data_IF_706291530637
#
_entry.id   IF_706291530637
#
_cell.length_a   1.000
_cell.length_b   1.000
_cell.length_c   1.000
_cell.angle_alpha   90.00
_cell.angle_beta   90.00
_cell.angle_gamma   90.00
#
_symmetry.space_group_name_H-M   'P 1'
#
loop_
_entity.id
_entity.type
_entity.pdbx_description
1 polymer ?
#
# COMPACT_ATOMS: atom_id res chain seq x y z
N UNK A 1 -16.64 30.58 -2.16
CA UNK A 1 -17.83 30.41 -1.98
C UNK A 1 -18.62 30.81 -0.91
N UNK A 2 -17.50 30.28 0.59
CA UNK A 2 -18.37 30.86 1.92
C UNK A 2 -18.07 32.21 1.76
N UNK A 3 -16.86 32.61 1.65
CA UNK A 3 -17.03 34.11 1.81
C UNK A 3 -18.14 35.28 1.27
N UNK A 4 -18.77 34.96 -0.30
CA UNK A 4 -19.45 35.33 -0.76
C UNK A 4 -20.76 35.47 0.13
N UNK A 5 -21.35 34.10 0.54
CA UNK A 5 -22.50 33.63 1.36
C UNK A 5 -22.61 34.61 2.50
N UNK A 6 -20.90 34.59 3.09
CA UNK A 6 -21.08 35.45 4.67
C UNK A 6 -21.47 36.72 4.47
N UNK A 7 -20.76 37.42 2.84
CA UNK A 7 -21.49 38.59 3.15
C UNK A 7 -22.68 38.97 2.86
N UNK A 8 -23.36 37.73 1.96
CA UNK A 8 -24.68 38.47 1.89
C UNK A 8 -25.55 37.98 3.05
N UNK A 9 -25.20 37.15 3.95
CA UNK A 9 -25.66 37.40 4.96
C UNK A 9 -25.65 38.10 6.31
N UNK A 10 -24.62 39.19 6.15
CA UNK A 10 -24.45 40.14 6.99
C UNK A 10 -25.08 41.07 6.40
N UNK A 11 -25.80 41.21 5.44
CA UNK A 11 -26.03 42.38 4.54
C UNK A 11 -27.84 42.40 5.12
N UNK A 12 -28.04 41.27 6.08
CA UNK A 12 -29.66 41.29 6.40
C UNK A 12 -29.36 42.24 8.05
N UNK A 13 -28.31 42.45 8.59
CA UNK A 13 -28.65 43.39 9.67
C UNK A 13 -28.25 44.93 9.57
N UNK A 14 -28.22 45.63 8.60
CA UNK A 14 -27.99 46.83 8.44
C UNK A 14 -29.14 47.33 7.47
N UNK A 15 -29.31 48.56 7.48
CA UNK A 15 -30.16 49.53 6.36
C UNK A 15 -29.35 49.44 4.87
N UNK A 16 -29.77 48.42 4.35
CA UNK A 16 -28.78 48.79 3.01
C UNK A 16 -29.53 49.37 2.03
N UNK A 17 -28.73 50.11 1.10
CA UNK A 17 -29.29 50.96 0.26
C UNK A 17 -29.82 49.38 -0.98
N UNK A 18 -31.23 50.50 -1.80
CA UNK A 18 -31.46 49.14 -2.94
C UNK A 18 -30.86 48.97 -3.91
N UNK A 19 -29.52 49.92 -4.24
CA UNK A 19 -27.95 49.24 -4.58
C UNK A 19 -27.39 48.54 -4.50
N UNK A 20 -27.28 48.53 -3.04
CA UNK A 20 -26.39 47.47 -2.47
C UNK A 20 -26.71 46.00 -2.41
N UNK A 21 -28.03 45.63 -2.47
CA UNK A 21 -28.77 44.85 -2.23
C UNK A 21 -28.48 43.70 -3.89
N UNK A 22 -28.80 44.75 -4.56
CA UNK A 22 -28.73 44.18 -6.43
C UNK A 22 -27.63 43.65 -6.42
N UNK A 23 -26.57 44.94 -6.16
CA UNK A 23 -24.87 44.23 -6.24
C UNK A 23 -24.53 43.52 -5.29
N UNK A 24 -24.81 42.28 -4.31
CA UNK A 24 -24.32 41.61 -3.66
C UNK A 24 -24.85 40.59 -4.42
N UNK A 25 -26.17 40.59 -4.81
CA UNK A 25 -27.47 39.80 -5.68
C UNK A 25 -26.38 39.41 -7.13
N UNK A 26 -25.26 40.00 -7.53
CA UNK A 26 -25.12 39.97 -8.80
C UNK A 26 -23.80 38.98 -9.02
N UNK A 27 -23.28 39.40 -7.40
CA UNK A 27 -21.94 38.72 -7.03
C UNK A 27 -22.33 37.66 -6.46
N UNK A 28 -22.95 37.18 -5.82
CA UNK A 28 -24.04 36.19 -5.74
C UNK A 28 -24.05 34.80 -6.80
N UNK A 29 -24.46 35.36 -7.77
CA UNK A 29 -24.90 34.62 -9.11
C UNK A 29 -23.60 34.56 -9.65
N UNK A 30 -22.97 35.60 -10.35
CA UNK A 30 -21.50 35.08 -10.39
C UNK A 30 -20.99 34.07 -9.65
N UNK A 31 -20.63 34.29 -8.84
CA UNK A 31 -19.71 33.43 -8.09
C UNK A 31 -20.36 31.79 -7.95
N UNK A 32 -21.88 31.30 -8.05
CA UNK A 32 -22.84 30.38 -8.26
C UNK A 32 -22.65 30.25 -9.69
N UNK A 33 -22.34 30.69 -10.60
CA UNK A 33 -22.06 30.44 -11.70
C UNK A 33 -20.45 29.51 -11.44
N UNK A 34 -19.42 30.23 -11.47
CA UNK A 34 -18.49 30.02 -11.39
C UNK A 34 -18.33 28.40 -10.73
N UNK A 35 -19.12 28.34 -9.16
CA UNK A 35 -19.02 27.03 -8.86
C UNK A 35 -19.41 25.86 -9.33
N UNK A 36 -20.60 26.28 -10.18
CA UNK A 36 -21.13 25.38 -11.15
C UNK A 36 -20.65 24.74 -11.97
N UNK A 37 -19.64 25.69 -12.75
CA UNK A 37 -19.02 25.44 -13.81
C UNK A 37 -17.72 24.49 -13.36
N UNK A 38 -17.13 24.65 -12.42
CA UNK A 38 -15.79 24.20 -11.80
C UNK A 38 -16.63 22.84 -11.12
N UNK A 39 -17.66 22.79 -10.82
CA UNK A 39 -18.62 21.44 -10.18
C UNK A 39 -18.72 20.50 -11.35
N UNK A 40 -18.94 20.91 -12.54
CA UNK A 40 -19.23 20.11 -13.57
C UNK A 40 -17.59 19.45 -14.23
N UNK A 41 -17.00 20.43 -14.38
CA UNK A 41 -15.49 19.83 -14.88
C UNK A 41 -14.78 18.94 -13.27
N UNK A 42 -15.37 18.98 -11.99
CA UNK A 42 -15.17 17.85 -11.46
C UNK A 42 -15.66 16.68 -11.80
N UNK A 43 -17.14 16.82 -11.42
CA UNK A 43 -17.54 15.71 -12.21
C UNK A 43 -17.21 14.95 -13.15
N UNK A 44 -16.70 15.62 -13.95
CA UNK A 44 -16.43 15.06 -15.55
C UNK A 44 -14.68 14.07 -15.14
N UNK A 45 -14.10 14.84 -14.52
CA UNK A 45 -12.92 14.13 -14.03
C UNK A 45 -12.85 12.68 -13.20
N UNK A 46 -14.26 12.83 -12.32
CA UNK A 46 -14.49 11.54 -11.52
C UNK A 46 -14.90 10.25 -12.47
N UNK A 47 -15.53 10.55 -13.60
CA UNK A 47 -16.36 9.85 -14.35
C UNK A 47 -14.89 9.64 -14.98
N UNK A 48 -13.99 10.11 -15.93
CA UNK A 48 -12.94 9.10 -16.48
C UNK A 48 -11.99 9.33 -15.65
N UNK A 49 -11.66 9.26 -14.15
CA UNK A 49 -11.00 8.65 -13.35
C UNK A 49 -11.42 6.94 -12.96
N UNK A 50 -13.02 6.54 -13.28
CA UNK A 50 -13.67 5.82 -12.52
C UNK A 50 -13.19 5.13 -13.94
N UNK A 51 -13.75 5.47 -15.10
CA UNK A 51 -13.56 4.33 -16.72
C UNK A 51 -12.07 4.27 -16.64
N UNK A 52 -10.71 4.63 -16.37
CA UNK A 52 -9.32 4.59 -16.17
C UNK A 52 -9.44 3.45 -15.28
N UNK A 53 -10.03 3.53 -14.22
CA UNK A 53 -9.73 2.49 -13.04
C UNK A 53 -10.44 0.73 -13.97
N UNK A 54 -11.79 1.28 -14.54
CA UNK A 54 -12.36 0.13 -15.38
C UNK A 54 -11.07 -0.92 -16.04
N UNK A 55 -10.58 0.15 -16.59
CA UNK A 55 -10.07 -0.24 -18.18
C UNK A 55 -9.08 -1.12 -17.37
N UNK A 56 -8.22 -0.43 -16.59
CA UNK A 56 -7.08 -0.97 -15.27
C UNK A 56 -7.19 -2.32 -14.85
N UNK A 57 -8.62 -3.07 -14.41
CA UNK A 57 -9.14 -3.84 -13.70
C UNK A 57 -9.03 -5.03 -14.55
N UNK A 58 -9.49 -4.46 -16.28
CA UNK A 58 -10.31 -5.16 -17.05
C UNK A 58 -8.61 -5.90 -17.53
N UNK A 59 -7.82 -5.17 -17.76
CA UNK A 59 -6.33 -5.19 -18.39
C UNK A 59 -5.88 -6.49 -17.46
N UNK A 60 -6.02 -6.12 -15.88
CA UNK A 60 -5.19 -6.77 -14.86
C UNK A 60 -5.66 -8.40 -15.29
N UNK A 61 -6.98 -8.56 -15.42
CA UNK A 61 -8.24 -9.53 -15.24
C UNK A 61 -7.22 -10.70 -16.46
N UNK A 62 -7.21 -9.78 -17.94
CA UNK A 62 -6.92 -10.23 -19.06
C UNK A 62 -5.11 -10.94 -19.01
N UNK A 63 -4.90 -10.16 -18.07
CA UNK A 63 -3.21 -10.43 -18.25
C UNK A 63 -3.05 -11.46 -17.10
N UNK A 64 -4.19 -12.19 -16.02
CA UNK A 64 -3.64 -12.77 -14.95
C UNK A 64 -4.65 -13.81 -16.19
N UNK A 65 -5.60 -14.31 -16.98
CA UNK A 65 -6.04 -15.18 -17.57
C UNK A 65 -4.79 -15.33 -18.98
N UNK A 66 -4.52 -14.56 -19.10
CA UNK A 66 -2.84 -14.99 -20.12
C UNK A 66 -1.54 -15.36 -19.48
N UNK A 67 -1.18 -15.45 -18.31
CA UNK A 67 -0.19 -16.16 -17.11
C UNK A 67 -0.69 -17.59 -16.82
N UNK A 68 -2.04 -17.45 -16.88
CA UNK A 68 -2.66 -19.07 -16.51
C UNK A 68 -2.56 -19.83 -17.88
N UNK A 69 -3.12 -19.04 -18.69
CA UNK A 69 -2.52 -20.01 -19.85
C UNK A 69 -1.29 -20.56 -20.26
N UNK A 70 -0.44 -19.20 -20.47
CA UNK A 70 0.94 -19.66 -20.48
C UNK A 70 1.39 -21.26 -19.67
N UNK A 71 1.34 -20.91 -17.74
CA UNK A 71 1.59 -21.61 -17.12
C UNK A 71 1.38 -23.16 -17.76
N UNK A 72 -0.69 -23.45 -18.18
CA UNK A 72 -0.74 -24.60 -18.79
C UNK A 72 0.45 -25.13 -19.69
N UNK A 73 0.60 -24.11 -21.05
CA UNK A 73 1.32 -24.68 -21.92
C UNK A 73 2.54 -24.61 -21.36
N UNK A 74 3.14 -24.33 -20.88
CA UNK A 74 4.58 -24.73 -19.79
C UNK A 74 4.74 -25.87 -19.57
N UNK A 75 3.86 -26.62 -18.76
CA UNK A 75 3.45 -27.68 -18.04
C UNK A 75 3.21 -28.52 -18.92
N UNK A 76 2.46 -28.72 -20.05
CA UNK A 76 2.07 -29.41 -21.26
C UNK A 76 3.34 -29.64 -22.32
N UNK A 77 4.05 -28.72 -22.25
CA UNK A 77 5.69 -28.59 -23.00
C UNK A 77 6.42 -29.49 -21.92
N UNK A 78 6.43 -29.41 -20.57
CA UNK A 78 7.72 -30.21 -19.49
C UNK A 78 6.93 -31.18 -19.39
N UNK A 79 5.73 -32.10 -19.66
CA UNK A 79 5.42 -33.35 -19.53
C UNK A 79 5.57 -33.66 -21.08
N UNK A 80 5.81 -32.94 -21.93
CA UNK A 80 6.32 -33.44 -22.91
C UNK A 80 7.68 -34.15 -23.38
N UNK A 81 8.50 -32.94 -23.21
CA UNK A 81 10.10 -32.90 -23.48
C UNK A 81 11.03 -33.40 -22.14
N UNK A 82 10.35 -33.32 -21.03
CA UNK A 82 11.11 -34.14 -19.65
C UNK A 82 11.28 -35.02 -19.64
N UNK A 83 12.58 -36.33 -19.91
CA UNK A 83 12.98 -37.78 -20.07
C UNK A 83 11.53 -38.23 -18.48
N UNK A 84 11.63 -39.55 -18.47
CA UNK A 84 10.60 -40.62 -18.13
C UNK A 84 11.10 -40.51 -16.36
N UNK A 85 12.65 -40.26 -16.59
CA UNK A 85 13.06 -40.62 -15.04
C UNK A 85 13.01 -39.61 -14.32
N UNK A 86 12.42 -38.59 -14.63
CA UNK A 86 12.22 -37.62 -13.72
C UNK A 86 10.85 -37.27 -13.52
N UNK A 87 9.78 -37.68 -14.02
CA UNK A 87 8.64 -37.52 -13.52
C UNK A 87 8.03 -38.53 -12.88
N UNK A 88 9.10 -39.39 -11.89
CA UNK A 88 8.48 -40.33 -11.30
C UNK A 88 9.01 -39.82 -10.08
N UNK A 89 10.04 -38.66 -9.90
CA UNK A 89 9.79 -38.32 -8.72
C UNK A 89 9.21 -37.51 -7.94
N UNK A 90 7.81 -38.14 -7.69
CA UNK A 90 7.09 -37.62 -6.88
C UNK A 90 8.04 -37.55 -4.93
N UNK A 91 8.32 -36.44 -4.45
CA UNK A 91 8.95 -36.44 -2.85
C UNK A 91 8.07 -37.43 -2.00
N UNK A 92 7.61 -38.34 -2.22
CA UNK A 92 7.46 -39.76 -1.20
C UNK A 92 9.02 -39.97 -0.82
N UNK A 93 8.94 -39.81 0.51
CA UNK A 93 10.13 -40.95 0.83
C UNK A 93 11.57 -41.64 0.79
N UNK A 94 12.42 -40.78 0.86
CA UNK A 94 13.66 -41.15 1.21
C UNK A 94 14.30 -40.47 2.69
N UNK A 95 13.81 -40.74 3.44
CA UNK A 95 14.74 -40.56 4.69
C UNK A 95 15.84 -42.00 4.44
N UNK A 96 17.26 -41.85 4.56
CA UNK A 96 18.23 -42.84 5.41
C UNK A 96 19.70 -41.77 4.79
N UNK A 97 20.28 -41.63 5.41
CA UNK A 97 22.11 -41.31 4.90
C UNK A 97 23.02 -40.71 3.98
N UNK A 98 23.10 -39.00 4.35
CA UNK A 98 24.47 -38.50 4.94
C UNK A 98 24.17 -37.32 6.25
N UNK A 99 24.36 -37.74 7.10
CA UNK A 99 25.18 -36.87 8.09
C UNK A 99 26.46 -36.26 7.84
N UNK A 100 26.41 -35.09 7.64
CA UNK A 100 27.27 -34.03 8.27
C UNK A 100 26.59 -32.54 7.96
N UNK A 101 26.59 -32.25 9.03
CA UNK A 101 26.12 -30.61 9.38
C UNK A 101 25.53 -29.71 8.51
N UNK A 102 23.97 -29.63 8.65
CA UNK A 102 23.40 -28.53 8.07
C UNK A 102 22.80 -28.84 9.57
N UNK A 103 22.65 -27.12 9.70
CA UNK A 103 21.54 -26.79 10.58
C UNK A 103 20.13 -27.34 10.71
N UNK A 104 19.32 -27.70 11.25
CA UNK A 104 18.24 -28.17 11.73
C UNK A 104 17.36 -27.04 11.16
N UNK A 105 16.76 -26.69 10.02
CA UNK A 105 15.76 -26.04 9.95
C UNK A 105 14.85 -26.95 9.60
N UNK A 106 14.04 -27.15 10.35
CA UNK A 106 12.55 -27.98 10.55
C UNK A 106 11.76 -26.73 9.40
N UNK A 107 10.97 -27.63 8.85
CA UNK A 107 10.29 -26.38 7.57
C UNK A 107 8.78 -26.07 8.40
N UNK A 108 9.10 -24.84 9.09
CA UNK A 108 8.36 -23.85 9.89
C UNK A 108 7.10 -23.71 8.34
N UNK A 109 5.55 -24.57 8.95
CA UNK A 109 4.83 -23.70 7.95
C UNK A 109 5.33 -22.08 7.65
N UNK A 110 5.23 -22.12 6.47
CA UNK A 110 5.47 -20.53 5.76
C UNK A 110 4.06 -20.41 5.77
N UNK A 111 3.78 -19.59 6.27
CA UNK A 111 2.30 -18.87 6.96
C UNK A 111 2.71 -17.21 5.87
N UNK A 112 1.45 -17.61 5.44
CA UNK A 112 1.04 -15.90 4.79
C UNK A 112 0.81 -14.82 5.52
N UNK A 113 1.32 -13.81 5.57
CA UNK A 113 1.19 -12.63 6.53
C UNK A 113 -0.19 -11.92 5.77
N UNK A 114 0.22 -12.18 4.57
CA UNK A 114 0.22 -10.85 3.63
C UNK A 114 -0.45 -11.41 2.12
N UNK A 115 -1.85 -10.73 1.58
CA UNK A 115 -1.69 -10.93 0.00
C UNK A 115 -1.15 -9.93 -0.43
N UNK A 116 -0.91 -10.07 -1.74
CA UNK A 116 -0.39 -8.74 -2.33
C UNK A 116 -1.34 -7.99 -2.69
N UNK A 117 -2.56 -8.00 -2.68
CA UNK A 117 -3.23 -6.59 -2.52
C UNK A 117 -2.87 -5.56 -1.88
N UNK A 118 -2.87 -5.82 -0.26
CA UNK A 118 -2.45 -4.67 0.16
C UNK A 118 -0.47 -4.38 0.13
N UNK A 119 0.05 -5.34 -0.20
CA UNK A 119 1.42 -4.77 -0.58
C UNK A 119 1.73 -4.15 -1.60
N UNK A 120 1.08 -4.68 -3.03
CA UNK A 120 1.38 -3.52 -3.76
C UNK A 120 1.11 -2.21 -4.12
N UNK A 121 0.27 -1.39 -3.32
CA UNK A 121 0.06 0.02 -3.29
C UNK A 121 1.41 0.50 -1.97
N UNK A 122 1.59 -0.19 -0.88
CA UNK A 122 2.94 0.00 -0.30
C UNK A 122 4.17 -0.38 -0.46
N UNK A 123 4.34 -0.93 -1.49
CA UNK A 123 5.64 -1.06 -2.44
C UNK A 123 6.05 0.46 -3.63
N UNK A 124 4.43 0.48 -4.17
CA UNK A 124 4.56 1.23 -5.03
C UNK A 124 4.73 2.99 -4.12
N UNK A 125 4.68 3.27 -3.48
CA UNK A 125 4.85 4.08 -2.29
C UNK A 125 6.34 4.16 -1.59
N UNK A 126 6.32 3.59 -0.62
CA UNK A 126 7.85 2.95 -0.22
C UNK A 126 9.02 2.59 -0.61
N UNK A 127 8.93 2.12 -1.83
CA UNK A 127 10.38 1.55 -2.24
C UNK A 127 10.99 2.48 -3.51
N UNK A 128 12.18 2.99 -2.70
CA UNK A 128 12.76 4.05 -3.57
C UNK A 128 12.43 5.32 -2.90
N UNK A 129 11.74 5.34 -1.68
CA UNK A 129 11.45 6.56 -0.60
C UNK A 129 12.01 6.05 0.95
N UNK A 130 11.37 5.25 1.25
CA UNK A 130 11.78 4.44 2.97
C UNK A 130 12.64 2.99 2.31
N UNK A 131 12.31 2.76 1.51
CA UNK A 131 13.59 1.83 1.16
C UNK A 131 14.49 1.14 0.01
N UNK A 132 15.34 0.89 -0.23
CA UNK A 132 15.99 0.98 -1.19
C UNK A 132 15.29 -0.12 -2.36
N UNK A 133 15.45 0.27 -3.84
CA UNK A 133 15.10 -0.17 -5.21
C UNK A 133 15.02 -1.72 -4.79
N UNK A 134 13.87 -2.62 -4.58
CA UNK A 134 13.28 -3.65 -4.44
C UNK A 134 12.44 -4.11 -5.64
N UNK A 135 12.45 -5.62 -5.89
CA UNK A 135 11.39 -5.50 -7.10
C UNK A 135 9.82 -6.32 -6.21
N UNK A 136 8.97 -6.15 -6.48
CA UNK A 136 7.32 -6.76 -6.01
C UNK A 136 7.15 -7.82 -5.38
N UNK A 137 7.95 -8.64 -6.02
CA UNK A 137 8.00 -10.23 -5.67
C UNK A 137 9.28 -10.14 -4.74
N UNK A 138 10.21 -9.39 -4.00
CA UNK A 138 11.31 -9.78 -3.42
C UNK A 138 10.78 -8.40 -2.14
N UNK A 139 9.89 -7.73 -2.78
CA UNK A 139 9.08 -7.13 -1.72
C UNK A 139 8.16 -8.01 -1.21
N UNK A 140 7.50 -8.37 -1.46
CA UNK A 140 6.00 -9.52 -1.13
C UNK A 140 7.51 -10.73 0.01
N UNK A 141 7.74 -11.33 -0.55
CA UNK A 141 8.93 -12.44 0.17
C UNK A 141 9.64 -11.95 1.18
N UNK A 142 9.99 -10.60 1.81
CA UNK A 142 10.23 -10.05 2.53
C UNK A 142 9.26 -9.78 3.57
N UNK A 143 8.31 -9.29 3.29
CA UNK A 143 7.02 -8.76 4.18
C UNK A 143 6.50 -10.04 4.92
N UNK A 144 6.54 -10.80 3.68
CA UNK A 144 5.80 -12.19 4.43
C UNK A 144 7.07 -13.60 5.34
N UNK A 145 8.16 -12.78 5.28
CA UNK A 145 9.33 -13.44 5.98
C UNK A 145 9.62 -14.88 5.43
N UNK A 146 9.08 -14.73 4.05
CA UNK A 146 10.03 -16.02 2.84
C UNK A 146 11.48 -16.07 2.43
N UNK A 147 12.01 -17.13 2.27
CA UNK A 147 13.29 -16.84 1.94
C UNK A 147 13.31 -16.34 0.06
N UNK A 148 14.48 -15.62 0.42
CA UNK A 148 14.62 -14.51 -0.91
C UNK A 148 15.86 -14.10 -0.91
N UNK A 149 16.52 -13.74 -2.33
CA UNK A 149 17.92 -13.41 -2.47
C UNK A 149 18.07 -11.81 -2.22
N UNK A 150 17.56 -11.08 -2.31
CA UNK A 150 17.45 -9.59 -1.89
C UNK A 150 16.55 -9.23 -0.71
N UNK A 151 17.01 -8.82 0.08
CA UNK A 151 16.72 -8.50 1.36
C UNK A 151 16.16 -7.08 1.52
N UNK A 152 15.38 -6.80 2.11
CA UNK A 152 14.70 -5.41 2.15
C UNK A 152 15.40 -4.70 3.17
N UNK A 153 16.06 -3.32 2.54
CA UNK A 153 17.09 -2.22 2.92
C UNK A 153 16.49 -0.96 3.55
N UNK A 154 16.12 -0.40 4.54
CA UNK A 154 15.86 0.81 5.04
C UNK A 154 16.32 1.98 4.08
N UNK A 155 16.03 3.03 3.73
CA UNK A 155 17.24 4.58 3.23
C UNK A 155 17.54 5.03 4.41
N UNK A 156 18.42 5.25 4.61
CA UNK A 156 19.37 6.43 5.68
C UNK A 156 18.16 7.52 6.15
N UNK A 157 17.60 7.98 7.35
CA UNK A 157 16.93 8.65 8.00
C UNK A 157 15.44 8.16 8.06
N UNK A 158 14.65 7.26 7.38
CA UNK A 158 13.51 6.47 7.06
C UNK A 158 13.73 5.28 8.33
N UNK A 159 14.39 5.09 9.27
CA UNK A 159 13.53 4.04 10.70
C UNK A 159 12.36 4.07 10.86
N UNK A 160 12.21 5.98 11.30
CA UNK A 160 11.08 6.39 12.16
C UNK A 160 9.58 5.82 11.38
N UNK A 161 9.63 6.14 10.16
CA UNK A 161 8.34 6.27 8.67
C UNK A 161 7.98 4.38 8.78
N UNK A 162 9.42 3.70 8.47
CA UNK A 162 9.58 2.49 8.52
C UNK A 162 8.59 1.93 9.91
N UNK A 163 9.17 2.19 10.95
CA UNK A 163 8.40 1.63 12.31
C UNK A 163 6.67 1.71 12.74
N UNK A 164 6.34 3.41 11.75
CA UNK A 164 4.96 3.47 11.83
C UNK A 164 4.42 2.66 11.00
N UNK A 165 4.76 2.15 9.42
CA UNK A 165 4.53 1.24 8.83
C UNK A 165 4.45 -0.20 8.86
N UNK A 166 5.73 -0.71 9.88
CA UNK A 166 5.61 -1.58 10.76
C UNK A 166 4.22 -1.87 11.66
N UNK A 167 3.91 -1.07 12.60
CA UNK A 167 3.22 -0.33 12.80
C UNK A 167 1.37 -0.72 12.45
N UNK A 168 1.06 0.58 11.25
CA UNK A 168 0.17 -0.38 10.52
C UNK A 168 -0.23 -1.58 10.30
N UNK A 169 0.52 -1.93 9.64
CA UNK A 169 1.01 -3.55 9.08
C UNK A 169 0.90 -4.64 10.45
N UNK A 170 0.97 -4.33 11.62
CA UNK A 170 0.95 -4.94 12.69
C UNK A 170 -0.71 -5.54 12.92
N UNK A 171 -0.90 -4.02 12.93
CA UNK A 171 -2.50 -3.66 13.43
C UNK A 171 -3.71 -4.38 12.52
N UNK A 172 -3.19 -4.62 10.92
CA UNK A 172 -4.04 -5.63 10.36
C UNK A 172 -3.87 -7.18 10.34
N UNK A 173 -3.03 -7.49 11.13
CA UNK A 173 -2.79 -9.14 11.68
C UNK A 173 -3.53 -9.02 12.82
N UNK A 174 -4.18 -10.73 13.24
CA UNK A 174 -4.77 -11.10 13.75
C UNK A 174 -3.83 -10.94 15.57
N UNK A 175 -4.57 -10.97 16.37
CA UNK A 175 -3.66 -11.03 17.49
C UNK A 175 -2.65 -11.97 18.10
N UNK A 176 -2.96 -13.42 17.31
CA UNK A 176 -2.20 -14.35 17.28
C UNK A 176 -0.66 -13.99 16.31
N UNK A 177 -0.79 -13.48 15.37
CA UNK A 177 0.46 -12.94 14.13
C UNK A 177 1.33 -12.27 14.80
N UNK A 178 0.57 -11.03 15.29
CA UNK A 178 0.74 -9.62 14.97
C UNK A 178 2.39 -9.48 15.73
N UNK A 179 2.36 -10.45 17.10
CA UNK A 179 3.52 -10.02 17.99
C UNK A 179 4.90 -10.95 16.97
N UNK A 180 4.26 -11.74 16.81
CA UNK A 180 6.09 -12.69 15.81
C UNK A 180 6.26 -12.61 14.78
N UNK A 181 4.96 -11.63 14.01
CA UNK A 181 5.57 -11.35 12.40
C UNK A 181 6.18 -9.66 13.02
N UNK A 182 5.59 -9.11 14.08
CA UNK A 182 6.57 -7.75 14.12
C UNK A 182 7.84 -7.93 14.41
N UNK A 183 8.12 -8.95 15.80
CA UNK A 183 9.68 -8.90 15.97
C UNK A 183 10.48 -9.84 15.20
N UNK A 184 9.97 -10.81 14.17
CA UNK A 184 10.34 -11.27 13.18
C UNK A 184 10.68 -10.08 11.75
N UNK A 185 9.94 -9.11 12.06
CA UNK A 185 10.66 -8.29 10.80
C UNK A 185 11.47 -7.41 11.10
N UNK A 186 10.94 -6.77 12.22
CA UNK A 186 12.10 -5.68 12.86
C UNK A 186 13.48 -6.40 13.19
N UNK A 187 14.08 -7.86 13.23
CA UNK A 187 15.15 -8.33 13.30
C UNK A 187 15.70 -8.37 11.55
N UNK A 188 14.68 -8.56 10.58
CA UNK A 188 15.04 -8.81 9.62
C UNK A 188 15.43 -7.41 8.98
N UNK A 189 14.82 -5.88 9.23
CA UNK A 189 15.38 -4.68 9.34
C UNK A 189 16.41 -3.87 9.99
N UNK A 190 17.02 -4.55 11.05
CA UNK A 190 17.98 -4.61 11.61
C UNK A 190 17.04 -3.11 12.84
N UNK A 191 15.92 -3.25 13.19
CA UNK A 191 15.65 -2.51 14.15
C UNK A 191 15.75 -2.48 15.45
N UNK A 192 16.13 -2.48 16.36
CA UNK A 192 16.14 -2.52 17.63
C UNK A 192 14.89 -2.36 17.97
N UNK A 193 14.25 -3.06 19.15
CA UNK A 193 13.00 -3.15 20.15
C UNK A 193 12.63 -1.89 20.24
N UNK A 194 13.30 -1.59 21.33
CA UNK A 194 13.52 -0.38 22.14
C UNK A 194 13.27 1.29 20.94
N UNK A 195 14.38 0.76 19.87
CA UNK A 195 13.92 2.46 19.18
C UNK A 195 12.26 2.18 18.47
N UNK A 196 11.81 0.87 18.13
CA UNK A 196 10.75 0.79 17.99
C UNK A 196 9.57 1.26 18.63
N UNK A 197 9.35 0.72 19.72
CA UNK A 197 8.85 1.16 20.70
C UNK A 197 8.40 2.47 20.88
N UNK A 198 9.86 3.35 20.98
CA UNK A 198 10.05 4.76 21.19
C UNK A 198 9.07 5.50 19.60
N UNK A 199 9.18 5.15 18.51
CA UNK A 199 9.81 5.86 17.67
C UNK A 199 8.19 5.48 16.40
N UNK A 200 7.66 4.55 16.94
CA UNK A 200 6.99 3.62 15.39
C UNK A 200 5.39 4.79 15.94
N UNK A 201 5.15 6.16 16.95
CA UNK A 201 3.85 6.55 16.93
C UNK A 201 4.41 8.50 16.50
N UNK A 202 5.89 8.19 16.49
CA UNK A 202 5.93 9.79 15.93
C UNK A 202 5.72 10.20 14.61
N UNK A 203 5.41 9.76 13.76
CA UNK A 203 4.62 10.34 12.54
C UNK A 203 3.34 10.98 13.09
N UNK A 204 2.62 10.65 14.02
CA UNK A 204 1.01 10.70 14.17
C UNK A 204 1.56 11.26 16.10
N UNK A 205 2.55 12.03 16.34
CA UNK A 205 2.64 12.72 17.53
C UNK A 205 1.88 13.87 17.85
N UNK A 206 1.56 14.84 18.48
CA UNK A 206 1.57 15.79 18.59
C UNK A 206 1.82 16.83 17.74
N UNK A 207 3.17 16.31 17.65
CA UNK A 207 4.13 17.40 16.62
C UNK A 207 5.07 17.05 15.70
N UNK A 208 4.42 16.37 15.13
CA UNK A 208 5.04 15.68 13.87
C UNK A 208 5.68 16.34 12.46
N UNK A 209 6.96 16.16 11.97
CA UNK A 209 7.44 17.04 10.95
C UNK A 209 6.74 16.95 9.97
N UNK A 210 6.49 17.93 8.28
CA UNK A 210 5.27 17.90 7.63
C UNK A 210 5.86 16.56 6.57
N UNK A 211 6.89 16.12 6.70
CA UNK A 211 7.23 14.90 6.04
C UNK A 211 6.47 13.57 6.31
N UNK A 212 6.85 13.79 8.15
CA UNK A 212 5.90 12.74 8.60
C UNK A 212 4.38 12.58 8.64
N UNK A 213 4.12 13.81 8.69
CA UNK A 213 2.43 14.06 8.51
C UNK A 213 2.25 13.18 7.61
N UNK A 214 3.08 13.77 6.46
CA UNK A 214 2.04 13.45 4.76
C UNK A 214 2.19 12.10 4.83
N UNK A 215 3.82 11.10 5.09
CA UNK A 215 3.87 9.83 4.95
C UNK A 215 2.61 9.20 6.53
N UNK A 216 1.97 9.86 6.77
CA UNK A 216 0.90 9.04 7.63
C UNK A 216 0.02 9.31 6.89
N UNK A 217 -0.28 10.00 6.81
CA UNK A 217 -1.72 9.97 5.69
C UNK A 217 -2.01 9.24 4.99
N UNK A 218 -0.76 9.31 3.92
CA UNK A 218 -0.49 8.61 3.08
C UNK A 218 -0.81 6.53 3.64
N UNK A 219 -0.50 6.59 4.26
CA UNK A 219 0.12 4.93 4.83
C UNK A 219 -1.64 4.83 5.46
N UNK A 220 -2.33 5.75 5.58
CA UNK A 220 -3.48 5.37 6.70
C UNK A 220 -4.78 4.97 5.60
N UNK A 221 -4.11 5.88 4.13
CA UNK A 221 -5.35 5.54 3.11
C UNK A 221 -4.82 4.41 2.54
N UNK A 222 -4.15 4.03 2.62
CA UNK A 222 -3.91 2.49 1.83
C UNK A 222 -4.37 1.26 3.05
N UNK A 223 -4.48 1.62 4.38
CA UNK A 223 -5.07 0.62 4.86
C UNK A 223 -6.39 1.05 5.85
N UNK A 224 -7.05 1.74 4.94
CA UNK A 224 -8.48 2.29 5.05
C UNK A 224 -9.24 0.82 4.28
#
# INVERSE_FOLDING_TARGET
MNEAYNRYDSIGYREHTAEEEKQAEKEYERCKAEYDKEKKELDKLYELQKQDRKEAFQYTENLSDNVYRLSILFMEILKKYLPDDVKEKRPEESVEQNAQEEVQNTPEEQHEYFDMKPLSPIHGTCVGEQFEAITIADFYANINLYPCKNKLKIKAREKIRVCYLIFLMSEKLSKQYRDEWRDKILKLLDIDESYYRSKYKEPVSDFPSDSNQKFAKEMESIFR
#
